data_IF_741961186726
#
_entry.id   IF_741961186726
#
_cell.length_a   1.000
_cell.length_b   1.000
_cell.length_c   1.000
_cell.angle_alpha   90.00
_cell.angle_beta   90.00
_cell.angle_gamma   90.00
#
_symmetry.space_group_name_H-M   'P 1'
#
loop_
_entity.id
_entity.type
_entity.pdbx_description
1 polymer ?
#
# COMPACT_ATOMS: atom_id res chain seq x y z
N UNK A 1 13.16 35.23 -18.61
CA UNK A 1 13.04 34.21 -18.38
C UNK A 1 12.29 33.62 -17.69
N UNK A 2 10.89 33.85 -17.39
CA UNK A 2 10.09 33.66 -16.85
C UNK A 2 8.75 32.76 -16.82
N UNK A 3 8.64 32.48 -18.08
CA UNK A 3 7.76 31.70 -18.51
C UNK A 3 7.42 29.93 -18.50
N UNK A 4 8.76 29.31 -17.75
CA UNK A 4 8.75 28.26 -17.99
C UNK A 4 8.49 27.14 -16.32
N UNK A 5 8.64 28.22 -15.84
CA UNK A 5 8.36 28.06 -14.07
C UNK A 5 7.16 27.80 -13.59
N UNK A 6 6.00 28.45 -14.66
CA UNK A 6 4.21 28.63 -14.18
C UNK A 6 3.84 27.67 -15.11
N UNK A 7 4.46 26.96 -15.78
CA UNK A 7 3.90 24.99 -16.56
C UNK A 7 4.43 24.24 -15.51
N UNK A 8 5.13 23.97 -15.12
CA UNK A 8 5.80 22.84 -14.35
C UNK A 8 4.95 22.78 -12.84
N UNK A 9 5.28 23.87 -11.76
CA UNK A 9 4.20 23.93 -10.82
C UNK A 9 2.93 24.20 -11.20
N UNK A 10 2.38 24.66 -12.19
CA UNK A 10 1.10 24.22 -12.56
C UNK A 10 0.35 22.53 -12.45
N UNK A 11 1.28 21.96 -13.33
CA UNK A 11 1.19 20.63 -13.32
C UNK A 11 1.15 19.86 -12.25
N UNK A 12 2.52 20.39 -11.52
CA UNK A 12 2.48 20.15 -10.18
C UNK A 12 1.07 19.87 -9.66
N UNK A 13 0.25 20.87 -9.11
CA UNK A 13 -0.72 21.25 -8.48
C UNK A 13 -1.69 20.81 -9.21
N UNK A 14 -1.68 19.68 -9.86
CA UNK A 14 -2.71 19.03 -10.45
C UNK A 14 -2.64 17.83 -9.83
N UNK A 15 -1.79 17.60 -8.97
CA UNK A 15 -1.31 15.92 -8.24
C UNK A 15 -2.31 16.41 -6.77
N UNK A 16 -2.91 17.51 -6.22
CA UNK A 16 -3.87 17.73 -5.08
C UNK A 16 -5.26 18.08 -5.72
N UNK A 17 -5.55 17.97 -7.18
CA UNK A 17 -6.53 18.17 -7.64
C UNK A 17 -8.05 17.11 -7.11
N UNK A 18 -8.72 17.81 -6.73
CA UNK A 18 -9.72 17.24 -6.08
C UNK A 18 -10.34 15.66 -7.05
N UNK A 19 -10.40 16.01 -8.47
CA UNK A 19 -10.81 14.99 -9.42
C UNK A 19 -9.59 14.19 -9.73
N UNK A 20 -9.94 12.61 -9.34
CA UNK A 20 -9.08 12.02 -10.30
C UNK A 20 -8.27 12.21 -11.18
N UNK A 21 -8.82 12.54 -12.21
CA UNK A 21 -8.66 12.65 -13.72
C UNK A 21 -8.07 13.67 -13.86
N UNK A 22 -7.92 14.95 -13.24
CA UNK A 22 -6.74 15.88 -13.21
C UNK A 22 -5.83 15.40 -12.50
N UNK A 23 -5.69 14.98 -11.27
CA UNK A 23 -4.46 13.85 -10.68
C UNK A 23 -3.51 13.09 -12.00
N UNK A 24 -4.38 12.06 -12.53
CA UNK A 24 -3.93 11.33 -13.51
C UNK A 24 -3.31 12.04 -14.37
N UNK A 25 -3.95 13.33 -15.06
CA UNK A 25 -3.14 13.84 -15.86
C UNK A 25 -2.29 14.63 -15.55
N UNK A 26 -1.89 15.00 -14.05
CA UNK A 26 -0.58 15.85 -13.63
C UNK A 26 0.48 14.74 -13.95
N UNK A 27 -0.15 13.61 -13.66
CA UNK A 27 1.40 12.42 -12.94
C UNK A 27 1.45 11.74 -14.39
N UNK A 28 0.93 12.01 -15.30
CA UNK A 28 1.31 11.77 -16.55
C UNK A 28 1.89 12.29 -17.20
N UNK A 29 2.01 13.87 -17.38
CA UNK A 29 2.65 15.11 -17.74
C UNK A 29 4.19 15.02 -17.09
N UNK A 30 3.87 15.19 -16.02
CA UNK A 30 5.66 15.37 -14.97
C UNK A 30 6.36 13.96 -15.00
N UNK A 31 5.30 12.54 -15.33
CA UNK A 31 6.53 11.60 -15.95
C UNK A 31 7.43 11.87 -17.39
N UNK A 32 6.88 12.80 -18.21
CA UNK A 32 7.29 13.04 -19.82
C UNK A 32 8.53 14.75 -19.40
N UNK A 33 8.03 14.92 -18.53
CA UNK A 33 8.89 16.32 -17.94
C UNK A 33 9.92 16.45 -18.05
N UNK A 34 11.14 17.01 -17.92
CA UNK A 34 12.43 17.10 -17.66
C UNK A 34 12.64 18.10 -16.85
N UNK A 35 13.53 18.21 -15.47
CA UNK A 35 13.50 19.18 -14.72
C UNK A 35 15.33 19.42 -14.72
N UNK A 36 14.87 20.98 -14.41
CA UNK A 36 16.30 21.67 -14.07
C UNK A 36 16.50 21.83 -12.46
N UNK A 37 17.96 21.75 -11.89
CA UNK A 37 18.05 22.25 -10.22
C UNK A 37 17.15 22.93 -9.59
N UNK A 38 17.21 24.02 -10.03
CA UNK A 38 15.82 25.06 -9.55
C UNK A 38 14.71 24.62 -9.50
N UNK A 39 14.33 24.10 -10.22
CA UNK A 39 13.08 23.35 -10.65
C UNK A 39 12.91 22.36 -9.70
N UNK A 40 13.90 21.57 -9.37
CA UNK A 40 13.97 20.31 -8.69
C UNK A 40 13.56 20.75 -6.98
N UNK A 41 14.49 21.69 -6.79
CA UNK A 41 14.33 22.06 -5.27
C UNK A 41 12.94 23.14 -5.05
N UNK A 42 12.78 23.47 -5.96
CA UNK A 42 11.15 24.04 -5.81
C UNK A 42 10.01 23.19 -5.54
N UNK A 43 10.21 22.16 -6.24
CA UNK A 43 9.43 20.91 -6.00
C UNK A 43 9.55 20.05 -4.72
N UNK A 44 10.88 19.59 -4.77
CA UNK A 44 10.84 19.17 -3.19
C UNK A 44 10.71 20.26 -1.90
N UNK A 45 11.07 21.27 -1.95
CA UNK A 45 10.12 22.49 -1.52
C UNK A 45 8.91 22.51 -0.68
N UNK A 46 8.19 22.33 -2.12
CA UNK A 46 7.01 22.16 -2.32
C UNK A 46 6.27 20.50 -1.83
N UNK A 47 6.89 19.17 -1.92
CA UNK A 47 6.17 18.08 -1.42
C UNK A 47 6.47 18.49 -0.24
N UNK A 48 8.08 19.10 0.77
CA UNK A 48 7.42 19.43 2.39
C UNK A 48 6.73 20.02 2.84
N UNK A 49 6.21 20.79 2.15
CA UNK A 49 5.26 22.02 2.37
C UNK A 49 3.73 21.34 2.52
N UNK A 50 3.41 20.46 1.35
CA UNK A 50 2.00 19.79 1.31
C UNK A 50 2.20 18.70 2.15
N UNK A 51 3.21 18.48 2.75
CA UNK A 51 3.43 16.99 3.59
C UNK A 51 3.20 17.72 5.14
N UNK A 52 3.31 18.82 5.75
CA UNK A 52 3.51 19.27 6.72
C UNK A 52 1.61 19.68 7.62
N UNK A 53 1.54 19.40 8.69
CA UNK A 53 0.66 19.72 9.75
C UNK A 53 -0.67 20.18 8.68
N UNK A 54 -1.44 19.90 9.25
CA UNK A 54 -2.80 20.06 8.66
C UNK A 54 -3.29 20.20 6.79
N UNK A 55 -2.57 19.83 6.10
CA UNK A 55 -2.74 19.38 4.78
C UNK A 55 -4.03 18.98 4.25
N UNK A 56 -4.98 19.11 3.28
CA UNK A 56 -5.99 18.24 2.96
C UNK A 56 -5.59 16.41 2.18
N UNK A 57 -6.18 15.65 2.34
CA UNK A 57 -5.44 14.32 1.85
C UNK A 57 -5.25 14.21 0.54
N UNK A 58 -5.54 15.24 -0.14
CA UNK A 58 -5.10 15.44 -1.68
C UNK A 58 -3.72 15.93 -1.74
N UNK A 59 -3.71 16.52 -0.77
CA UNK A 59 -2.11 17.12 -0.63
C UNK A 59 -1.37 16.56 -0.19
N UNK A 60 -1.28 15.32 0.22
CA UNK A 60 -0.69 14.54 0.87
C UNK A 60 -0.69 13.19 -0.29
N UNK A 61 -1.27 13.43 -0.37
CA UNK A 61 -1.46 12.41 -2.03
C UNK A 61 -0.34 12.98 -2.90
N UNK A 62 -0.33 14.55 -3.46
CA UNK A 62 0.18 15.14 -4.60
C UNK A 62 1.49 14.98 -4.08
N UNK A 63 1.71 15.16 -3.03
CA UNK A 63 3.41 15.03 -2.12
C UNK A 63 3.81 13.87 -2.47
N UNK A 64 3.24 12.66 -1.93
CA UNK A 64 4.00 11.23 -2.11
C UNK A 64 3.86 11.01 -3.27
N UNK A 65 2.52 11.33 -4.31
CA UNK A 65 3.14 11.25 -5.55
C UNK A 65 4.05 11.63 -6.18
N UNK A 66 4.53 13.13 -6.07
CA UNK A 66 5.67 14.30 -6.60
C UNK A 66 6.53 12.80 -6.22
N UNK A 67 7.00 12.82 -4.77
CA UNK A 67 8.03 12.12 -4.73
C UNK A 67 8.52 10.66 -4.95
N UNK A 68 7.43 10.14 -5.41
CA UNK A 68 7.65 8.69 -6.10
C UNK A 68 8.09 8.84 -7.46
N UNK A 69 7.60 10.25 -8.23
CA UNK A 69 7.93 10.79 -9.57
C UNK A 69 9.15 11.35 -9.51
N UNK A 70 9.56 11.67 -9.03
CA UNK A 70 11.07 12.53 -8.21
C UNK A 70 12.05 11.54 -8.34
N UNK A 71 11.81 10.25 -7.54
CA UNK A 71 12.91 9.58 -6.99
C UNK A 71 13.22 8.47 -8.06
N UNK A 72 11.97 8.71 -8.91
CA UNK A 72 11.70 7.35 -9.80
C UNK A 72 12.19 7.63 -11.15
N UNK A 73 12.77 9.00 -11.64
CA UNK A 73 12.97 9.79 -13.30
C UNK A 73 14.79 10.14 -12.57
N UNK A 74 14.97 10.79 -11.29
CA UNK A 74 15.99 11.89 -11.36
C UNK A 74 16.76 10.97 -10.81
N UNK A 75 18.03 11.15 -11.50
CA UNK A 75 19.65 11.02 -10.85
C UNK A 75 19.18 10.85 -9.06
N UNK A 76 20.16 10.11 -8.40
CA UNK A 76 20.72 10.38 -7.25
C UNK A 76 21.48 11.76 -6.56
N UNK A 77 22.68 11.57 -7.73
CA UNK A 77 23.23 12.72 -7.76
C UNK A 77 22.72 14.67 -7.04
N UNK A 78 21.22 14.93 -8.02
CA UNK A 78 20.90 15.99 -8.29
C UNK A 78 20.05 15.45 -7.03
N UNK A 79 19.25 14.52 -6.50
CA UNK A 79 18.43 15.04 -5.56
C UNK A 79 19.06 14.76 -3.96
N UNK A 80 20.43 13.92 -4.07
CA UNK A 80 21.07 13.77 -2.46
C UNK A 80 21.09 15.28 -1.67
N UNK A 81 21.35 16.30 -2.22
CA UNK A 81 21.75 17.70 -1.58
C UNK A 81 20.30 18.46 -1.72
N UNK A 82 19.30 17.94 -2.12
CA UNK A 82 17.57 18.21 -1.38
C UNK A 82 17.07 17.28 -0.55
N UNK A 83 18.01 15.88 0.35
CA UNK A 83 17.50 15.00 0.90
C UNK A 83 15.89 14.62 0.60
N UNK A 84 15.23 14.38 -0.14
CA UNK A 84 14.24 14.12 -0.54
C UNK A 84 14.22 12.48 -0.16
N UNK A 85 15.16 11.57 -0.09
CA UNK A 85 15.40 10.10 0.22
C UNK A 85 14.19 10.37 1.58
N UNK A 86 15.68 11.09 2.92
CA UNK A 86 15.52 11.17 4.29
C UNK A 86 14.36 11.18 4.64
N UNK A 87 13.59 12.81 3.64
CA UNK A 87 12.49 13.17 4.68
C UNK A 87 10.97 12.66 3.91
N UNK A 88 11.21 12.04 2.87
CA UNK A 88 10.01 11.14 2.91
C UNK A 88 10.03 9.50 3.55
N UNK A 89 11.00 8.99 3.97
CA UNK A 89 11.47 8.09 4.85
C UNK A 89 10.93 7.76 6.09
N UNK A 90 11.72 9.48 6.74
CA UNK A 90 11.15 9.29 8.45
C UNK A 90 9.90 10.36 8.04
N UNK A 91 8.87 10.42 7.10
CA UNK A 91 7.62 10.77 7.51
C UNK A 91 6.82 9.40 6.67
N UNK A 92 7.68 8.40 6.14
CA UNK A 92 6.62 7.43 5.85
C UNK A 92 5.18 6.45 6.96
N UNK A 93 5.19 6.99 8.17
CA UNK A 93 4.55 6.31 8.77
C UNK A 93 3.29 7.06 9.40
N UNK A 94 3.51 8.33 8.77
CA UNK A 94 2.26 9.12 8.35
C UNK A 94 1.42 8.86 7.36
N UNK A 95 2.27 8.34 6.08
CA UNK A 95 1.53 8.08 4.67
C UNK A 95 1.32 6.75 4.85
N UNK A 96 1.95 5.40 5.88
CA UNK A 96 1.05 4.24 5.18
C UNK A 96 0.26 4.04 6.51
N UNK A 97 0.00 4.85 7.53
CA UNK A 97 -1.11 4.89 8.58
C UNK A 97 -1.94 5.97 8.24
N UNK A 98 -2.23 6.82 6.80
CA UNK A 98 -3.48 7.74 7.30
C UNK A 98 -4.82 7.20 6.45
N UNK A 99 -5.54 7.96 7.11
CA UNK A 99 -6.56 7.25 7.39
C UNK A 99 -6.94 7.28 6.35
N UNK A 100 -7.06 8.47 5.22
CA UNK A 100 -7.58 8.21 3.86
C UNK A 100 -6.56 6.85 3.28
N UNK A 101 -7.55 5.69 2.03
CA UNK A 101 -6.96 4.80 1.69
C UNK A 101 -5.74 5.27 0.71
N UNK A 102 -6.39 6.18 -0.03
CA UNK A 102 -5.71 6.84 -1.49
C UNK A 102 -4.33 7.48 -0.99
N UNK A 103 -3.87 7.65 -0.16
CA UNK A 103 -2.56 8.22 0.31
C UNK A 103 -1.96 6.74 1.04
N UNK A 104 -2.46 5.61 1.37
CA UNK A 104 -1.60 4.49 1.98
C UNK A 104 -1.19 3.73 0.92
N UNK A 105 -2.25 3.92 -0.28
CA UNK A 105 -1.74 3.52 -1.67
C UNK A 105 -0.86 3.85 -2.60
N UNK A 106 -0.87 5.06 -2.09
CA UNK A 106 0.48 6.38 -2.93
C UNK A 106 1.78 5.85 -1.92
N UNK A 107 1.70 5.76 -0.49
CA UNK A 107 2.46 5.49 0.17
C UNK A 107 2.99 3.94 -0.11
N UNK A 108 2.53 2.79 -0.57
CA UNK A 108 2.45 1.14 -0.85
C UNK A 108 3.38 1.83 -2.28
N UNK A 109 2.97 2.24 -3.30
CA UNK A 109 4.03 2.49 -4.49
C UNK A 109 5.27 3.69 -4.24
N UNK A 110 5.28 4.32 -2.92
CA UNK A 110 6.79 5.05 -3.28
C UNK A 110 7.60 4.19 -2.21
N UNK A 111 7.24 3.34 -1.28
CA UNK A 111 7.84 1.85 -1.25
C UNK A 111 8.41 1.64 -1.58
N UNK A 112 7.98 0.61 -2.91
CA UNK A 112 8.22 0.10 -4.26
C UNK A 112 9.34 0.74 -4.79
N UNK A 113 9.40 1.74 -5.19
CA UNK A 113 10.40 2.87 -5.42
C UNK A 113 11.15 2.97 -5.12
N UNK A 114 11.52 3.03 -3.89
CA UNK A 114 12.67 2.98 -2.67
C UNK A 114 13.14 1.75 -2.82
N UNK A 115 12.53 0.45 -2.52
CA UNK A 115 13.29 -0.57 -2.50
C UNK A 115 13.39 -1.09 -4.09
N UNK A 116 13.14 -0.46 -4.60
CA UNK A 116 13.80 -0.87 -5.92
C UNK A 116 15.13 -0.37 -6.47
N UNK A 117 14.92 1.09 -5.97
CA UNK A 117 16.54 1.70 -5.97
C UNK A 117 17.32 1.47 -5.18
N UNK A 118 16.72 1.45 -3.49
CA UNK A 118 18.15 1.08 -2.73
C UNK A 118 18.00 0.00 -2.09
N UNK A 119 17.14 -1.01 -2.80
CA UNK A 119 17.43 -2.34 -2.30
C UNK A 119 17.10 -2.80 -1.34
N UNK A 120 17.39 -3.88 -0.46
CA UNK A 120 17.78 -5.06 0.40
C UNK A 120 17.65 -4.02 1.92
N UNK A 121 18.45 -2.89 2.14
CA UNK A 121 18.53 -2.09 3.45
C UNK A 121 17.27 -1.79 3.42
N UNK A 122 16.34 -0.99 2.15
CA UNK A 122 15.37 0.05 2.23
C UNK A 122 13.99 -1.13 2.94
N UNK A 123 14.01 -2.35 2.17
CA UNK A 123 13.13 -3.18 2.70
C UNK A 123 13.07 -4.03 3.81
N UNK A 124 14.34 -3.90 3.81
CA UNK A 124 14.19 -4.33 5.74
C UNK A 124 14.10 -3.26 6.67
N UNK A 125 13.99 -1.71 6.36
CA UNK A 125 13.15 -0.68 7.14
C UNK A 125 11.45 -0.72 7.05
N UNK A 126 11.39 -1.15 6.20
CA UNK A 126 9.75 -1.16 6.10
C UNK A 126 9.30 -2.43 6.83
N UNK A 127 9.76 -3.71 6.14
CA UNK A 127 9.26 -4.96 6.71
C UNK A 127 8.69 -5.06 8.01
N UNK A 128 9.37 -4.80 8.82
CA UNK A 128 8.85 -4.51 10.35
C UNK A 128 7.31 -4.26 10.57
N UNK A 129 7.26 -3.00 10.14
CA UNK A 129 6.06 -2.05 10.39
C UNK A 129 4.71 -2.58 9.85
N UNK A 130 5.61 -3.47 8.22
CA UNK A 130 4.00 -3.83 7.48
C UNK A 130 3.78 -5.09 8.29
N UNK A 131 4.47 -5.73 8.75
CA UNK A 131 4.43 -7.25 9.23
C UNK A 131 3.42 -7.03 10.72
N UNK A 132 3.95 -5.98 11.79
CA UNK A 132 3.19 -5.58 12.20
C UNK A 132 1.70 -4.70 11.73
N UNK A 133 1.69 -4.39 10.96
CA UNK A 133 0.45 -3.46 10.42
C UNK A 133 -0.45 -4.94 9.88
N UNK A 134 0.14 -5.47 9.47
CA UNK A 134 -0.64 -7.33 9.13
C UNK A 134 -1.49 -7.94 9.97
N UNK A 135 -0.10 -8.27 11.24
CA UNK A 135 -0.55 -8.90 12.34
C UNK A 135 -1.96 -8.44 12.91
N UNK A 136 -1.60 -7.00 13.47
CA UNK A 136 -2.48 -6.38 14.31
C UNK A 136 -3.89 -5.85 13.65
N UNK A 137 -3.80 -6.63 12.56
CA UNK A 137 -5.05 -6.36 11.44
C UNK A 137 -6.08 -7.53 11.09
N UNK A 138 -4.84 -8.60 11.21
CA UNK A 138 -5.47 -10.04 11.16
C UNK A 138 -6.53 -10.76 12.08
N UNK A 139 -6.35 -9.76 13.31
CA UNK A 139 -7.18 -10.32 14.89
C UNK A 139 -8.16 -9.37 14.87
N UNK A 140 -9.37 -9.67 15.06
CA UNK A 140 -10.59 -9.15 15.78
C UNK A 140 -10.17 -8.88 16.87
N UNK A 141 -9.59 -8.22 17.32
CA UNK A 141 -10.26 -7.61 19.18
C UNK A 141 -11.20 -6.78 19.13
N UNK A 142 -12.16 -8.17 19.91
CA UNK A 142 -13.34 -7.81 20.28
C UNK A 142 -13.83 -6.72 21.52
N UNK A 143 -12.78 -6.22 21.94
CA UNK A 143 -12.58 -5.06 22.63
C UNK A 143 -12.61 -3.70 21.91
N UNK A 144 -11.87 -3.75 20.82
CA UNK A 144 -11.53 -2.66 20.06
C UNK A 144 -12.81 -2.04 19.41
N UNK A 145 -14.11 -2.90 19.34
CA UNK A 145 -14.99 -2.48 18.36
C UNK A 145 -15.47 -1.16 18.63
N UNK A 146 -15.73 -0.75 19.72
CA UNK A 146 -16.23 0.50 20.00
C UNK A 146 -15.56 2.12 19.39
N UNK A 147 -13.85 2.03 19.15
CA UNK A 147 -13.53 2.85 18.61
C UNK A 147 -13.64 2.94 17.12
N UNK A 148 -13.50 1.69 16.75
CA UNK A 148 -13.81 1.14 15.27
C UNK A 148 -15.02 1.41 14.51
N UNK A 149 -16.10 1.07 15.62
CA UNK A 149 -17.65 1.69 15.57
C UNK A 149 -17.75 3.24 14.98
N UNK A 150 -16.71 4.20 15.72
CA UNK A 150 -16.71 5.23 15.94
C UNK A 150 -16.64 5.66 14.18
N UNK A 151 -15.20 5.38 14.23
CA UNK A 151 -14.48 5.51 12.34
C UNK A 151 -15.39 5.32 11.83
N UNK A 152 -15.98 4.13 11.47
CA UNK A 152 -16.36 3.12 10.48
C UNK A 152 -18.20 4.42 10.35
N UNK A 153 -18.94 4.79 11.37
CA UNK A 153 -19.87 5.60 11.55
C UNK A 153 -19.43 7.13 11.61
N UNK A 154 -18.05 7.74 11.34
CA UNK A 154 -17.61 8.84 11.24
C UNK A 154 -17.61 8.99 9.82
N UNK A 155 -17.04 8.12 8.46
CA UNK A 155 -16.75 7.71 7.29
C UNK A 155 -17.94 7.71 6.70
N UNK A 156 -19.03 7.01 7.57
CA UNK A 156 -20.50 6.94 7.16
C UNK A 156 -21.33 7.67 7.02
N UNK A 157 -21.01 8.65 8.22
CA UNK A 157 -21.86 9.97 8.18
C UNK A 157 -21.15 10.94 7.07
N UNK A 158 -19.79 11.37 6.97
CA UNK A 158 -19.22 11.89 5.66
C UNK A 158 -20.25 11.08 4.28
N UNK A 159 -19.88 9.90 4.37
CA UNK A 159 -20.80 9.55 2.95
C UNK A 159 -21.78 9.52 2.92
N UNK A 160 -23.14 9.93 3.97
CA UNK A 160 -24.31 10.16 4.03
C UNK A 160 -24.86 11.64 4.07
N UNK A 161 -23.82 12.47 4.09
CA UNK A 161 -23.64 14.08 4.44
C UNK A 161 -23.43 14.06 2.45
N UNK A 162 -22.88 13.39 2.08
CA UNK A 162 -22.85 13.33 0.66
C UNK A 162 -23.59 12.82 -0.53
N UNK A 163 -24.26 11.75 -0.01
CA UNK A 163 -25.43 11.28 -0.91
C UNK A 163 -26.60 10.79 0.59
N UNK A 164 -27.59 11.52 0.19
CA UNK A 164 -28.80 11.11 1.25
C UNK A 164 -29.72 10.36 1.18
N UNK A 165 -29.14 9.16 -0.19
CA UNK A 165 -30.24 8.07 -0.59
C UNK A 165 -29.68 6.91 -0.10
N UNK A 166 -28.69 6.66 0.29
CA UNK A 166 -27.74 5.65 0.92
C UNK A 166 -28.52 4.72 1.48
N UNK A 167 -28.81 3.47 1.60
CA UNK A 167 -29.78 2.36 1.95
C UNK A 167 -29.23 1.63 3.47
N UNK A 168 -30.31 1.15 4.39
CA UNK A 168 -30.04 0.11 4.98
C UNK A 168 -29.35 -1.03 5.13
N UNK A 169 -29.25 -1.32 3.48
CA UNK A 169 -28.53 -2.73 2.83
C UNK A 169 -27.21 -2.03 2.60
N UNK A 170 -26.88 -0.89 2.38
CA UNK A 170 -25.51 -0.18 2.05
C UNK A 170 -24.92 -0.75 3.45
N UNK A 171 -25.19 -0.65 4.60
CA UNK A 171 -24.95 -0.36 6.00
C UNK A 171 -24.56 -1.21 6.14
N UNK A 172 -25.18 -2.61 5.91
CA UNK A 172 -24.72 -3.91 5.83
C UNK A 172 -23.51 -4.82 5.77
N UNK A 173 -23.57 -4.02 4.55
CA UNK A 173 -22.42 -4.56 3.72
C UNK A 173 -21.29 -3.44 4.28
N UNK A 174 -21.34 -2.21 4.77
CA UNK A 174 -20.27 -1.69 5.27
C UNK A 174 -19.53 -2.52 6.32
N UNK A 175 -20.55 -2.87 7.40
CA UNK A 175 -19.76 -2.94 8.44
C UNK A 175 -19.21 -4.80 8.43
N UNK A 176 -19.73 -5.76 7.15
CA UNK A 176 -19.08 -6.51 6.90
C UNK A 176 -17.57 -6.53 6.21
N UNK A 177 -17.27 -5.19 5.43
CA UNK A 177 -16.20 -4.78 4.40
C UNK A 177 -15.22 -3.76 5.93
N UNK A 178 -16.23 -3.20 6.82
CA UNK A 178 -14.76 -2.01 7.30
C UNK A 178 -14.20 -2.72 8.45
N UNK A 179 -14.49 -3.59 9.36
CA UNK A 179 -14.02 -4.40 10.51
C UNK A 179 -12.42 -4.62 10.36
N UNK A 180 -11.89 -4.67 9.32
CA UNK A 180 -10.52 -5.10 8.58
C UNK A 180 -9.38 -4.19 9.02
N UNK A 181 -9.89 -2.49 9.39
CA UNK A 181 -9.15 -1.26 9.20
C UNK A 181 -8.10 -1.44 7.72
N UNK A 182 -6.68 -1.65 7.68
CA UNK A 182 -5.78 -1.12 7.04
C UNK A 182 -5.18 -2.31 6.84
N UNK A 183 -5.78 -3.48 6.47
CA UNK A 183 -5.21 -4.68 6.79
C UNK A 183 -5.18 -5.01 5.06
N UNK A 184 -5.94 -4.40 3.85
CA UNK A 184 -5.44 -5.01 2.55
C UNK A 184 -4.85 -3.64 2.35
N UNK A 185 -4.11 -2.61 2.65
CA UNK A 185 -3.57 -1.51 2.35
C UNK A 185 -2.16 -1.90 2.85
N UNK A 186 -2.32 -2.89 4.01
CA UNK A 186 -0.62 -3.13 4.58
C UNK A 186 -0.15 -4.20 4.01
N UNK A 187 -1.35 -5.49 3.18
CA UNK A 187 -0.59 -6.96 2.48
C UNK A 187 -0.41 -5.56 0.94
N UNK A 188 -0.91 -4.46 0.41
CA UNK A 188 -0.57 -4.27 -0.55
C UNK A 188 1.09 -3.61 -0.04
N UNK A 189 1.64 -2.70 0.52
CA UNK A 189 2.54 -2.21 1.22
C UNK A 189 3.36 -3.31 0.83
N UNK A 190 3.27 -4.69 1.24
CA UNK A 190 4.12 -5.77 1.37
C UNK A 190 4.47 -6.41 -0.11
N UNK A 191 3.59 -6.44 -0.93
CA UNK A 191 3.53 -6.28 -2.38
C UNK A 191 4.52 -5.76 -3.50
N UNK A 192 3.86 -4.36 -3.11
CA UNK A 192 4.95 -3.37 -3.43
C UNK A 192 6.30 -3.55 -3.03
N UNK A 193 6.79 -3.46 -1.99
CA UNK A 193 8.09 -3.64 -1.60
C UNK A 193 8.87 -5.09 -2.34
N UNK A 194 8.16 -6.25 -2.38
CA UNK A 194 8.77 -7.12 -2.96
C UNK A 194 8.80 -7.44 -4.57
N UNK A 195 7.97 -6.46 -4.80
CA UNK A 195 8.16 -5.99 -6.61
C UNK A 195 9.02 -4.85 -6.88
N UNK A 196 8.87 -4.10 -6.24
CA UNK A 196 10.25 -3.18 -6.01
C UNK A 196 11.64 -4.11 -5.89
N UNK A 197 11.75 -4.64 -5.04
CA UNK A 197 13.01 -5.38 -4.47
C UNK A 197 13.67 -6.31 -5.80
N UNK A 198 12.47 -6.56 -6.28
CA UNK A 198 12.69 -7.59 -7.25
C UNK A 198 12.99 -9.20 -7.02
N UNK A 199 12.64 -10.26 -7.95
CA UNK A 199 12.60 -11.64 -7.83
C UNK A 199 14.19 -12.28 -7.69
N UNK A 200 15.76 -11.55 -7.98
CA UNK A 200 16.82 -12.41 -7.60
C UNK A 200 17.37 -11.62 -5.88
N UNK A 201 16.76 -10.39 -5.50
CA UNK A 201 17.00 -10.17 -4.15
C UNK A 201 16.41 -11.00 -3.15
N UNK A 202 14.89 -10.86 -3.33
CA UNK A 202 14.29 -11.42 -2.77
C UNK A 202 14.08 -13.19 -2.38
N UNK A 203 14.54 -14.08 -3.38
CA UNK A 203 14.69 -14.90 -3.26
C UNK A 203 15.68 -15.73 -2.30
N UNK A 204 16.77 -14.67 -1.98
CA UNK A 204 18.20 -15.25 -1.61
C UNK A 204 17.66 -14.50 0.29
N UNK A 205 16.94 -12.89 0.06
CA UNK A 205 16.35 -12.71 1.53
C UNK A 205 15.07 -13.49 2.51
N UNK A 206 14.75 -14.51 2.07
CA UNK A 206 13.71 -16.00 2.62
C UNK A 206 13.51 -15.06 3.86
N UNK A 207 12.45 -14.26 3.83
CA UNK A 207 11.58 -14.40 5.46
C UNK A 207 11.03 -15.61 5.49
N UNK A 208 10.80 -16.34 6.49
CA UNK A 208 9.51 -17.65 6.95
C UNK A 208 8.29 -17.18 7.08
N UNK A 209 8.37 -16.06 7.80
CA UNK A 209 6.91 -15.50 8.85
C UNK A 209 6.46 -14.47 7.79
N UNK A 210 7.10 -14.39 6.33
CA UNK A 210 6.09 -13.42 4.75
C UNK A 210 5.02 -14.62 4.54
N UNK A 211 5.07 -15.82 3.88
CA UNK A 211 4.07 -17.06 3.90
C UNK A 211 3.15 -17.04 4.70
N UNK A 212 3.84 -16.96 6.27
CA UNK A 212 2.70 -17.72 7.04
C UNK A 212 1.61 -16.29 7.51
N UNK A 213 2.21 -15.08 7.32
CA UNK A 213 1.01 -14.12 7.63
C UNK A 213 0.22 -14.20 6.09
N UNK A 214 0.68 -14.31 5.09
CA UNK A 214 0.16 -14.41 3.76
C UNK A 214 -1.25 -15.68 3.76
N UNK A 215 -1.14 -16.93 4.90
CA UNK A 215 -1.27 -18.22 4.64
C UNK A 215 -2.57 -17.82 5.87
N UNK A 216 -2.34 -16.87 7.12
CA UNK A 216 -3.01 -16.32 7.73
C UNK A 216 -4.11 -15.42 6.95
N UNK A 217 -4.20 -14.95 5.50
CA UNK A 217 -4.84 -13.85 5.26
C UNK A 217 -5.76 -14.38 4.12
N UNK A 218 -5.03 -15.55 3.49
CA UNK A 218 -5.87 -16.28 2.38
C UNK A 218 -6.70 -17.65 3.39
N UNK A 219 -6.73 -17.68 4.49
CA UNK A 219 -7.26 -18.41 5.27
C UNK A 219 -8.32 -17.02 5.82
N UNK A 220 -8.90 -16.12 5.52
CA UNK A 220 -9.69 -14.88 6.78
C UNK A 220 -11.05 -15.00 6.17
N UNK A 221 -12.04 -14.55 7.44
CA UNK A 221 -13.54 -14.66 7.45
C UNK A 221 -14.11 -13.96 6.03
N UNK A 222 -13.48 -12.88 6.05
CA UNK A 222 -13.81 -12.04 5.05
C UNK A 222 -13.26 -12.13 3.54
N UNK A 223 -14.14 -11.92 2.56
CA UNK A 223 -13.66 -12.79 1.12
C UNK A 223 -12.94 -11.26 0.61
N UNK A 224 -12.71 -10.38 0.64
CA UNK A 224 -12.14 -9.05 -0.14
C UNK A 224 -10.55 -9.30 0.46
N UNK A 225 -10.18 -9.60 2.28
CA UNK A 225 -8.63 -9.83 3.14
C UNK A 225 -8.28 -11.46 2.22
N UNK A 226 -9.03 -12.50 1.61
CA UNK A 226 -8.55 -13.56 0.86
C UNK A 226 -8.37 -12.99 -0.49
N UNK A 227 -8.97 -12.20 -1.50
CA UNK A 227 -8.73 -12.66 -2.11
C UNK A 227 -7.28 -11.07 -2.73
N UNK A 228 -6.82 -10.11 -1.76
CA UNK A 228 -5.87 -9.63 -1.65
C UNK A 228 -4.88 -10.64 -0.97
N UNK A 229 -5.09 -11.09 0.38
CA UNK A 229 -4.32 -12.66 0.24
C UNK A 229 -3.56 -13.19 -0.52
N UNK A 230 -4.38 -13.61 -1.89
CA UNK A 230 -4.19 -14.24 -3.00
C UNK A 230 -3.41 -13.76 -3.50
N UNK A 231 -3.51 -11.85 -4.18
CA UNK A 231 -2.88 -11.42 -4.86
C UNK A 231 -1.42 -11.33 -4.15
N UNK A 232 -1.38 -10.99 -3.36
CA UNK A 232 -0.01 -10.97 -2.38
C UNK A 232 0.50 -12.44 -2.31
N UNK A 233 0.04 -13.52 -2.49
CA UNK A 233 0.28 -14.89 -2.47
C UNK A 233 1.03 -14.33 -3.73
N UNK A 234 0.53 -14.34 -4.99
CA UNK A 234 0.60 -14.65 -6.46
C UNK A 234 1.92 -13.77 -6.35
N UNK A 235 2.55 -12.69 -5.84
CA UNK A 235 3.45 -11.75 -6.20
C UNK A 235 4.56 -12.34 -5.49
N UNK A 236 4.26 -12.54 -4.46
CA UNK A 236 5.38 -13.96 -3.62
C UNK A 236 5.76 -15.14 -4.60
N UNK A 237 4.73 -15.63 -5.21
CA UNK A 237 5.43 -17.03 -5.58
C UNK A 237 5.95 -16.28 -7.41
N UNK A 238 5.58 -15.39 -8.18
CA UNK A 238 6.52 -15.02 -9.27
C UNK A 238 7.31 -13.92 -8.87
N UNK A 239 8.36 -13.64 -7.58
CA UNK A 239 9.58 -13.06 -7.51
C UNK A 239 10.33 -14.47 -6.45
N UNK A 240 9.62 -15.18 -6.01
CA UNK A 240 10.46 -15.80 -4.75
C UNK A 240 10.21 -17.32 -5.41
N UNK A 241 9.44 -17.89 -6.27
CA UNK A 241 9.15 -19.03 -6.57
C UNK A 241 8.76 -20.28 -5.55
N UNK A 242 8.55 -20.15 -4.50
CA UNK A 242 8.53 -20.79 -3.23
C UNK A 242 9.77 -21.38 -2.55
N UNK A 243 10.88 -20.86 -3.02
CA UNK A 243 12.14 -21.74 -2.68
C UNK A 243 12.00 -21.47 -1.23
N UNK A 244 12.19 -22.40 -0.18
CA UNK A 244 12.32 -22.52 1.00
C UNK A 244 11.41 -23.70 1.83
N UNK A 245 11.92 -23.83 2.95
CA UNK A 245 11.05 -24.58 4.18
C UNK A 245 10.11 -23.75 5.08
N UNK A 246 9.04 -24.07 5.83
CA UNK A 246 8.95 -23.63 6.40
C UNK A 246 9.24 -22.78 8.19
N UNK A 247 8.18 -22.73 8.69
CA UNK A 247 9.53 -22.34 10.00
C UNK A 247 9.48 -24.28 10.68
N UNK A 248 10.70 -24.47 11.34
CA UNK A 248 10.90 -25.45 11.84
C UNK A 248 9.94 -25.58 12.97
N UNK A 249 8.68 -26.61 13.78
CA UNK A 249 8.12 -26.28 14.91
C UNK A 249 8.64 -28.00 15.78
N UNK A 250 9.03 -27.52 17.18
CA UNK A 250 9.45 -28.63 18.25
C UNK A 250 9.84 -30.05 17.74
N UNK A 251 10.92 -30.55 17.31
CA UNK A 251 11.17 -31.61 16.65
C UNK A 251 10.57 -32.59 15.11
N UNK A 252 9.58 -31.29 14.61
CA UNK A 252 9.15 -31.87 13.21
C UNK A 252 9.80 -31.12 12.31
N UNK A 253 10.26 -31.95 11.14
CA UNK A 253 10.79 -31.13 9.78
C UNK A 253 9.90 -30.16 9.22
N UNK A 254 10.82 -28.83 9.28
CA UNK A 254 10.11 -28.09 8.04
C UNK A 254 9.59 -28.39 6.64
N UNK A 255 8.01 -28.43 6.64
CA UNK A 255 7.57 -28.46 5.44
C UNK A 255 8.24 -27.72 4.67
N UNK A 256 8.53 -28.18 3.33
CA UNK A 256 8.98 -26.89 1.74
C UNK A 256 8.14 -26.18 1.48
N UNK A 257 8.02 -24.48 1.37
CA UNK A 257 7.12 -23.61 1.05
C UNK A 257 6.83 -24.15 -0.22
N UNK A 258 6.69 -24.79 -1.53
CA UNK A 258 6.22 -25.04 -2.25
C UNK A 258 4.84 -26.08 -1.60
N UNK A 259 5.02 -27.29 -0.95
CA UNK A 259 3.99 -28.11 -0.61
C UNK A 259 2.96 -27.24 -0.01
N UNK A 260 3.70 -26.49 1.01
CA UNK A 260 2.47 -25.50 1.97
C UNK A 260 2.11 -24.53 1.12
N UNK A 261 2.59 -23.86 -0.32
CA UNK A 261 1.70 -23.61 -1.29
C UNK A 261 0.71 -24.09 -1.67
N UNK A 262 1.16 -24.98 -2.20
CA UNK A 262 0.26 -25.43 -2.66
C UNK A 262 -1.53 -26.55 -2.25
N UNK A 263 -1.04 -26.77 -0.77
CA UNK A 263 -2.34 -27.05 0.33
C UNK A 263 -3.09 -25.83 -0.01
N UNK A 264 -2.73 -24.68 0.40
CA UNK A 264 -3.03 -23.84 0.41
C UNK A 264 -4.19 -22.62 -0.51
N UNK A 265 -3.53 -23.41 -2.02
CA UNK A 265 -3.99 -23.09 -3.28
C UNK A 265 -5.27 -24.37 -3.49
N UNK A 266 -5.08 -25.57 -3.02
CA UNK A 266 -6.19 -26.27 -2.66
C UNK A 266 -6.94 -26.38 -2.21
N UNK A 267 -6.73 -26.01 -0.89
CA UNK A 267 -7.96 -25.15 -0.24
C UNK A 267 -8.74 -24.46 -0.28
N UNK A 268 -8.15 -23.47 -1.18
CA UNK A 268 -9.06 -22.04 -1.77
C UNK A 268 -9.92 -22.75 -3.08
N UNK A 269 -9.73 -23.66 -3.53
CA UNK A 269 -10.02 -23.96 -5.12
C UNK A 269 -11.05 -25.05 -4.69
N UNK A 270 -11.13 -25.52 -3.08
CA UNK A 270 -12.29 -26.36 -2.38
C UNK A 270 -13.09 -25.35 -1.76
N UNK A 271 -12.82 -24.25 -1.22
CA UNK A 271 -14.01 -23.46 -1.23
C UNK A 271 -15.06 -23.26 -2.15
N UNK A 272 -15.76 -23.00 -1.30
CA UNK A 272 -17.42 -23.12 -1.87
C UNK A 272 -18.01 -22.11 -2.90
N UNK A 273 -17.62 -22.21 -4.29
CA UNK A 273 -17.88 -21.06 -4.92
C UNK A 273 -19.20 -20.98 -5.19
N UNK A 274 -19.75 -21.85 -5.03
CA UNK A 274 -21.38 -22.19 -4.57
C UNK A 274 -22.30 -21.15 -4.25
N UNK A 275 -21.60 -20.65 -3.14
CA UNK A 275 -22.64 -19.72 -2.40
C UNK A 275 -22.30 -18.35 -2.77
N UNK A 276 -21.23 -17.78 -4.24
CA UNK A 276 -21.24 -16.79 -4.22
C UNK A 276 -22.12 -16.58 -5.78
N UNK A 277 -23.16 -17.46 -6.07
CA UNK A 277 -23.93 -17.11 -6.79
C UNK A 277 -25.57 -17.83 -6.46
N UNK A 278 -26.34 -16.72 -5.67
CA UNK A 278 -27.21 -17.25 -4.31
C UNK A 278 -28.31 -17.50 -5.36
N UNK A 279 -28.16 -19.25 -5.68
CA UNK A 279 -29.13 -19.95 -6.08
C UNK A 279 -29.65 -20.82 -4.68
N UNK A 280 -30.85 -20.54 -4.25
CA UNK A 280 -31.59 -21.26 -2.87
C UNK A 280 -31.99 -22.84 -4.07
N UNK A 281 -30.74 -24.07 -3.31
CA UNK A 281 -31.86 -25.11 -3.95
C UNK A 281 -33.11 -25.40 -3.01
#
# INVERSE_FOLDING_TARGET
>A
MSGEEGTIMDTVELLCAPKKLERDRGEVLLKEMTFTDEELKSMVDWILIKAENLPTWEDIFGAVTLSRILLQKVPDESLGPLRLREEVVERMSEFDTHYEYRVRLAAAELMEVLCAKYGLPMFQTFLPTIKGGIEENLERDPLCTSQEMEASQKELDLATDRNPNLSKSSLTIFHDTAGWRNLETWMKCLAHCITGLGSEVIKDYRDPEILSLIFKAVNHTNRFVRETGYDLLSTVILNHGCHGKGPEQDGVEAVPDFVRVAEQLAFGLADNWSRVWGFPL
#
